data_IF_240768619691
#
_entry.id   IF_240768619691
#
_cell.length_a   1.000
_cell.length_b   1.000
_cell.length_c   1.000
_cell.angle_alpha   90.00
_cell.angle_beta   90.00
_cell.angle_gamma   90.00
#
_symmetry.space_group_name_H-M   'P 1'
#
loop_
_entity.id
_entity.type
_entity.pdbx_description
1 polymer ?
#
# COMPACT_ATOMS: atom_id res chain seq x y z
N UNK A 1 7.54 -20.81 8.85
CA UNK A 1 6.58 -19.83 7.70
C UNK A 1 7.12 -18.44 8.23
N UNK A 2 8.01 -17.76 7.40
CA UNK A 2 7.88 -16.52 7.97
C UNK A 2 6.78 -15.57 7.31
N UNK A 3 6.77 -14.81 8.66
CA UNK A 3 5.32 -13.90 8.72
C UNK A 3 5.45 -12.49 7.84
N UNK A 4 4.25 -12.10 7.15
CA UNK A 4 4.74 -11.06 6.68
C UNK A 4 4.71 -9.88 7.69
N UNK A 5 5.65 -8.97 7.57
CA UNK A 5 5.35 -7.47 7.97
C UNK A 5 5.50 -6.57 7.40
N UNK A 6 4.65 -5.82 7.85
CA UNK A 6 4.50 -4.20 7.15
C UNK A 6 4.37 -3.52 8.24
N UNK A 7 5.51 -2.00 7.35
CA UNK A 7 5.97 -1.10 8.30
C UNK A 7 5.72 0.20 7.44
N UNK A 8 5.84 1.78 7.73
CA UNK A 8 5.44 2.43 7.34
C UNK A 8 6.37 3.75 8.54
N UNK A 9 7.44 3.71 9.56
CA UNK A 9 7.99 4.36 10.22
C UNK A 9 9.03 5.02 9.27
N UNK A 10 9.55 6.00 7.95
CA UNK A 10 10.06 6.06 7.53
C UNK A 10 9.41 7.83 6.95
N UNK A 11 10.43 7.85 6.21
CA UNK A 11 9.85 9.32 5.21
C UNK A 11 8.82 9.16 4.58
N UNK A 12 7.72 9.91 4.66
CA UNK A 12 6.35 9.67 3.85
C UNK A 12 5.48 8.92 4.15
N UNK A 13 5.92 7.89 5.48
CA UNK A 13 5.17 6.76 5.46
C UNK A 13 3.87 6.57 5.96
N UNK A 14 3.19 6.39 5.63
CA UNK A 14 1.44 6.30 5.95
C UNK A 14 0.91 4.79 5.54
N UNK A 15 0.26 4.13 6.38
CA UNK A 15 -0.78 2.71 6.69
C UNK A 15 -0.47 2.11 8.01
N UNK A 16 -1.78 2.00 8.33
CA UNK A 16 -2.57 0.94 9.60
C UNK A 16 -2.42 0.16 8.81
N UNK A 17 -2.17 -1.02 9.99
CA UNK A 17 -2.48 -2.53 9.93
C UNK A 17 -3.50 -2.68 10.46
N UNK A 18 -4.48 -3.30 9.90
CA UNK A 18 -5.73 -3.48 11.12
C UNK A 18 -5.66 -5.24 11.02
N UNK A 19 -5.06 -6.05 10.17
CA UNK A 19 -5.45 -7.34 10.56
C UNK A 19 -4.08 -8.02 9.44
N UNK A 20 -3.90 -9.00 10.32
CA UNK A 20 -2.33 -10.08 8.46
C UNK A 20 -2.99 -11.70 9.23
N UNK A 21 -3.53 -11.81 7.35
CA UNK A 21 -4.07 -13.94 7.71
C UNK A 21 -3.28 -14.14 6.56
N UNK A 22 -2.09 -14.97 6.81
CA UNK A 22 -1.12 -15.78 6.33
C UNK A 22 -0.58 -14.71 5.04
N UNK A 23 -1.00 -14.31 3.60
CA UNK A 23 -0.28 -13.66 2.97
C UNK A 23 -1.36 -12.63 2.66
N UNK A 24 -2.40 -12.55 3.07
CA UNK A 24 -3.49 -10.90 3.32
C UNK A 24 -3.10 -10.12 4.09
N UNK A 25 -2.77 -8.95 3.86
CA UNK A 25 -3.24 -7.61 4.92
C UNK A 25 -4.12 -6.87 4.73
N UNK A 26 -5.03 -6.59 6.20
CA UNK A 26 -6.33 -5.48 5.85
C UNK A 26 -5.47 -4.67 6.03
N UNK A 27 -5.54 -3.04 5.91
CA UNK A 27 -4.79 -1.91 5.73
C UNK A 27 -6.03 -0.60 5.81
N UNK A 28 -5.56 0.69 6.70
CA UNK A 28 -6.07 1.71 6.06
C UNK A 28 -5.33 3.00 6.16
N UNK A 29 -5.49 4.03 5.97
CA UNK A 29 -4.58 5.34 5.19
C UNK A 29 -5.22 5.97 6.66
N UNK A 30 -3.86 6.27 7.62
CA UNK A 30 -4.16 7.38 8.14
C UNK A 30 -4.83 8.82 7.82
N UNK A 31 -5.19 9.36 8.05
CA UNK A 31 -5.94 11.05 7.92
C UNK A 31 -4.63 11.95 8.35
N UNK A 32 -4.73 12.62 7.13
CA UNK A 32 -3.58 14.02 7.31
C UNK A 32 -4.18 14.76 8.84
N UNK A 33 -2.68 14.78 9.26
CA UNK A 33 -2.54 15.92 10.26
C UNK A 33 -3.54 17.16 10.52
N UNK A 34 -4.82 16.79 11.77
CA UNK A 34 -5.75 18.20 11.61
C UNK A 34 -6.70 18.17 10.50
N UNK A 35 -6.84 16.80 10.06
CA UNK A 35 -7.93 16.97 8.34
C UNK A 35 -8.37 15.69 8.75
N UNK A 36 -9.70 15.30 7.86
CA UNK A 36 -10.69 14.36 7.91
C UNK A 36 -10.07 13.89 6.34
N UNK A 37 -9.37 14.33 5.58
CA UNK A 37 -8.33 14.33 4.29
C UNK A 37 -7.93 12.88 4.25
N UNK A 38 -7.60 12.30 2.97
CA UNK A 38 -6.70 11.15 3.31
C UNK A 38 -6.66 10.39 2.04
N UNK A 39 -5.17 10.12 1.29
CA UNK A 39 -4.91 9.79 0.16
C UNK A 39 -4.19 9.14 0.02
N UNK A 40 -3.07 9.82 0.46
CA UNK A 40 -1.39 9.35 0.52
C UNK A 40 -1.22 8.04 1.56
N UNK A 41 -0.85 6.85 0.68
CA UNK A 41 0.34 5.74 1.45
C UNK A 41 0.96 5.72 0.92
N UNK A 42 2.09 5.29 1.82
CA UNK A 42 3.39 4.45 1.38
C UNK A 42 4.04 3.45 2.72
N UNK A 43 4.09 2.19 2.10
CA UNK A 43 4.74 1.44 3.27
C UNK A 43 5.11 0.20 2.44
N UNK A 44 6.26 -0.36 3.71
CA UNK A 44 7.14 -1.65 3.52
C UNK A 44 6.12 -3.04 3.49
N UNK A 45 6.61 -3.71 2.91
CA UNK A 45 6.21 -5.20 2.67
C UNK A 45 7.47 -6.11 2.77
N UNK A 46 7.62 -6.83 3.72
CA UNK A 46 8.66 -8.10 3.75
C UNK A 46 8.17 -9.15 4.40
N UNK A 47 8.98 -10.28 4.00
CA UNK A 47 8.71 -11.49 4.59
C UNK A 47 7.93 -12.51 3.61
N UNK A 48 7.28 -11.76 2.55
CA UNK A 48 6.78 -12.53 1.42
C UNK A 48 7.43 -12.76 -0.15
N UNK A 49 8.99 -13.10 0.01
CA UNK A 49 9.43 -13.10 -1.10
C UNK A 49 8.92 -14.73 -1.82
N UNK A 50 8.78 -14.38 -3.05
CA UNK A 50 8.35 -15.75 -3.56
C UNK A 50 7.10 -15.82 -3.65
N UNK A 51 6.09 -15.57 -2.68
CA UNK A 51 4.38 -16.05 -2.45
C UNK A 51 3.48 -14.41 -2.97
N UNK A 52 2.48 -14.73 -3.33
CA UNK A 52 1.19 -13.58 -3.50
C UNK A 52 1.35 -12.83 -2.32
N UNK A 53 1.33 -11.90 -2.18
CA UNK A 53 0.67 -11.03 -1.39
C UNK A 53 -0.68 -10.63 -1.94
N UNK A 54 -1.65 -10.01 -1.06
CA UNK A 54 -3.29 -9.64 -0.83
C UNK A 54 -2.84 -8.50 -0.21
N UNK A 55 -3.22 -7.36 -0.53
CA UNK A 55 -3.08 -6.04 0.31
C UNK A 55 -4.70 -5.34 -0.23
N UNK A 56 -5.39 -5.40 1.39
CA UNK A 56 -6.54 -4.84 1.09
C UNK A 56 -6.75 -3.88 1.58
N UNK A 57 -7.10 -2.09 1.02
CA UNK A 57 -7.05 -0.98 1.77
C UNK A 57 -8.37 -0.22 1.97
N UNK A 58 -8.85 -0.83 3.05
CA UNK A 58 -10.70 -0.89 3.32
C UNK A 58 -10.91 0.77 3.32
N UNK A 59 -10.31 1.97 3.25
CA UNK A 59 -11.26 2.92 3.35
C UNK A 59 -11.20 3.74 2.43
N UNK A 60 -10.63 3.54 1.21
CA UNK A 60 -10.36 4.14 -0.41
C UNK A 60 -11.77 4.53 -0.86
N UNK A 61 -12.95 4.49 -0.09
CA UNK A 61 -14.60 4.64 -0.30
C UNK A 61 -14.87 6.09 0.56
N UNK A 62 -13.56 6.92 1.08
CA UNK A 62 -13.87 8.09 1.71
C UNK A 62 -14.03 9.23 0.64
N UNK A 63 -14.16 10.59 1.78
CA UNK A 63 -14.70 11.55 1.06
C UNK A 63 -13.28 12.63 -0.09
N UNK A 64 -12.20 12.18 0.08
CA UNK A 64 -10.92 12.32 -0.61
C UNK A 64 -10.76 11.63 -2.25
N UNK A 65 -11.90 10.24 -1.96
CA UNK A 65 -11.90 10.02 -3.70
C UNK A 65 -13.69 10.01 -4.58
N UNK A 66 -13.57 11.46 -4.83
CA UNK A 66 -15.17 11.32 -5.46
C UNK A 66 -14.75 10.96 -6.86
N UNK A 67 -15.10 10.18 -7.11
CA UNK A 67 -15.42 9.50 -8.07
C UNK A 67 -14.55 7.78 -8.30
N UNK A 68 -13.65 7.76 -7.46
CA UNK A 68 -13.15 6.33 -6.91
C UNK A 68 -11.91 6.46 -7.54
N UNK A 69 -11.54 5.68 -7.26
CA UNK A 69 -10.24 4.56 -7.92
C UNK A 69 -9.88 4.19 -9.38
N UNK A 70 -11.03 3.84 -10.06
CA UNK A 70 -11.19 3.78 -11.18
C UNK A 70 -9.85 3.87 -12.48
N UNK A 71 -9.36 2.71 -12.73
CA UNK A 71 -8.37 2.42 -13.27
C UNK A 71 -6.64 3.40 -12.90
N UNK A 72 -6.62 2.86 -11.58
CA UNK A 72 -5.72 3.90 -10.59
C UNK A 72 -4.82 2.41 -10.37
N UNK A 73 -3.18 2.38 -10.30
CA UNK A 73 -2.28 1.32 -10.00
C UNK A 73 -1.69 1.79 -8.96
N UNK A 74 -1.86 1.14 -7.95
CA UNK A 74 -0.66 1.31 -7.04
C UNK A 74 0.71 1.83 -7.48
N UNK A 75 1.93 1.85 -6.99
CA UNK A 75 3.35 2.04 -7.41
C UNK A 75 3.98 1.21 -6.60
N UNK A 76 5.00 0.00 -7.50
CA UNK A 76 5.67 -0.65 -6.25
C UNK A 76 7.47 -0.16 -6.69
N UNK A 77 8.28 -0.46 -5.61
CA UNK A 77 9.39 -0.45 -6.02
C UNK A 77 10.49 -1.81 -4.75
N UNK A 78 11.57 -2.34 -5.40
CA UNK A 78 12.02 -2.42 -4.55
C UNK A 78 13.25 -1.90 -4.00
N UNK A 79 13.73 -1.51 -4.84
CA UNK A 79 15.11 -0.50 -4.20
C UNK A 79 14.97 1.07 -4.51
N UNK A 80 13.49 1.47 -4.17
CA UNK A 80 12.76 3.09 -3.83
C UNK A 80 13.22 4.25 -4.71
N UNK A 81 14.23 3.96 -6.13
CA UNK A 81 14.17 4.47 -7.59
C UNK A 81 13.46 4.05 -7.98
N UNK A 82 13.26 3.25 -8.52
CA UNK A 82 12.38 2.84 -9.85
C UNK A 82 11.04 2.09 -9.52
N UNK A 83 9.93 2.74 -9.96
CA UNK A 83 8.85 2.45 -9.57
C UNK A 83 7.84 2.00 -10.52
N UNK A 84 7.08 1.27 -10.68
CA UNK A 84 6.59 0.40 -11.46
C UNK A 84 5.34 0.12 -10.94
N UNK A 85 4.00 0.07 -11.75
CA UNK A 85 2.12 -0.23 -11.76
C UNK A 85 2.63 -1.71 -10.73
N UNK A 86 1.62 -1.71 -9.97
CA UNK A 86 1.28 -3.06 -9.66
C UNK A 86 -0.53 -3.44 -9.44
N UNK A 87 -0.71 -4.95 -9.61
CA UNK A 87 -2.03 -5.66 -10.27
C UNK A 87 -2.60 -4.98 -9.10
N UNK A 88 -3.91 -3.63 -9.90
CA UNK A 88 -4.55 -3.18 -8.61
C UNK A 88 -5.96 -3.13 -8.64
N UNK A 89 -6.97 -3.82 -7.94
CA UNK A 89 -8.66 -3.22 -8.23
C UNK A 89 -8.95 -2.26 -7.30
N UNK A 90 -10.18 -1.76 -7.72
CA UNK A 90 -10.95 -1.09 -6.97
C UNK A 90 -12.51 -1.28 -7.26
N UNK A 91 -12.79 -2.16 -5.88
CA UNK A 91 -14.46 -2.20 -5.74
C UNK A 91 -14.69 -2.04 -4.34
N UNK A 92 -16.23 -1.47 -4.50
CA UNK A 92 -16.90 -1.12 -3.12
C UNK A 92 -15.97 -0.12 -2.11
N UNK A 93 -15.28 0.71 -2.63
CA UNK A 93 -14.54 1.32 -1.52
C UNK A 93 -12.76 0.73 -0.87
N UNK A 94 -12.55 -0.99 -1.66
CA UNK A 94 -11.75 -1.43 -1.31
C UNK A 94 -10.50 -1.47 -2.27
N UNK A 95 -9.37 -0.98 -2.01
CA UNK A 95 -8.27 -0.82 -3.23
C UNK A 95 -7.98 -2.32 -2.31
N UNK A 96 -7.49 -2.67 -3.81
CA UNK A 96 -6.65 -4.29 -3.63
C UNK A 96 -6.05 -4.41 -4.57
N UNK A 97 -4.19 -4.26 -3.75
CA UNK A 97 -3.10 -4.70 -4.83
C UNK A 97 -2.94 -6.35 -4.81
N UNK A 98 -2.56 -7.29 -5.59
CA UNK A 98 -2.15 -8.08 -5.85
C UNK A 98 -0.27 -8.03 -6.29
N UNK A 99 0.29 -8.58 -5.61
CA UNK A 99 1.90 -8.43 -5.85
C UNK A 99 2.61 -10.19 -5.64
N UNK A 100 3.42 -10.13 -6.02
CA UNK A 100 4.41 -11.32 -6.22
C UNK A 100 5.87 -10.95 -5.82
N UNK A 101 6.19 -10.45 -4.43
CA UNK A 101 7.47 -10.07 -4.19
C UNK A 101 8.89 -10.96 -4.71
N UNK A 102 10.03 -10.70 -5.42
CA UNK A 102 10.78 -11.06 -6.39
C UNK A 102 11.94 -10.53 -4.95
N UNK A 103 12.14 -9.71 -4.35
CA UNK A 103 12.97 -9.24 -3.19
C UNK A 103 11.93 -9.47 -1.52
N UNK A 104 13.03 -9.57 -0.71
CA UNK A 104 12.91 -10.03 0.95
C UNK A 104 12.35 -8.47 1.19
N UNK A 105 12.15 -7.33 0.68
CA UNK A 105 11.48 -6.53 0.41
C UNK A 105 10.68 -5.42 -0.62
N UNK A 106 9.32 -5.21 -0.37
CA UNK A 106 8.87 -3.67 -1.23
C UNK A 106 7.97 -3.25 -1.12
N UNK A 107 8.32 -1.63 -1.56
CA UNK A 107 7.39 -1.11 -1.39
C UNK A 107 6.63 -0.46 -1.97
N UNK A 108 5.06 -0.32 -1.25
CA UNK A 108 4.22 0.37 -1.93
C UNK A 108 3.51 1.77 -1.78
N UNK A 109 3.44 2.47 -2.59
CA UNK A 109 2.58 3.81 -2.58
C UNK A 109 1.44 4.71 -3.30
N UNK A 110 1.40 5.36 -3.49
CA UNK A 110 0.40 6.26 -3.74
C UNK A 110 0.82 6.66 -5.70
N UNK A 111 2.09 7.46 -4.90
CA UNK A 111 2.55 7.43 -6.32
C UNK A 111 4.11 7.42 -5.85
N UNK A 112 5.09 7.64 -6.94
CA UNK A 112 6.48 7.85 -6.93
C UNK A 112 6.87 8.65 -5.97
N UNK A 113 7.13 8.39 -4.30
CA UNK A 113 7.31 9.51 -3.65
C UNK A 113 9.00 10.21 -3.90
N UNK A 114 9.19 11.94 -3.96
CA UNK A 114 10.41 12.28 -3.84
C UNK A 114 10.66 12.34 -2.28
N UNK A 115 11.75 11.55 -1.99
CA UNK A 115 12.56 11.76 -0.62
C UNK A 115 13.06 13.07 -0.81
N UNK A 116 13.31 13.46 0.66
CA UNK A 116 13.83 14.73 1.08
C UNK A 116 15.33 14.17 1.15
N UNK A 117 16.28 13.13 1.26
CA UNK A 117 17.26 12.54 1.14
C UNK A 117 18.43 14.03 0.34
#
# INVERSE_FOLDING_TARGET
MTSLSITSGFDSGNIIVTSIEGDTATLEIRKDAQSDFYQWFHFRVAGAKGRPVTLKITNCGGPAYPGGLANYQARYSVDRDDWRCADTLYADGVLTITHTPEADAVWFAYFAPYSME
#
